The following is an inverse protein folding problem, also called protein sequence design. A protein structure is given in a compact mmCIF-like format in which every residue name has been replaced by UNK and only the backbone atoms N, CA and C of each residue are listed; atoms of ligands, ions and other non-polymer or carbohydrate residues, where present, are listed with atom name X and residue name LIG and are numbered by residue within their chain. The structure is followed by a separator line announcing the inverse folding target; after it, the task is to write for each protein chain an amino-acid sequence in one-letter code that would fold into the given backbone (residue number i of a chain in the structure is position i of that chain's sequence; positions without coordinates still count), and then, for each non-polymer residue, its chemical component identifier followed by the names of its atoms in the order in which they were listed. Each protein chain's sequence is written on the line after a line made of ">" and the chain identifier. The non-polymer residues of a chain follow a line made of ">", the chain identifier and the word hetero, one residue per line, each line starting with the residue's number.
data_IF_128428376995
#
_entry.id   IF_128428376995
#
_cell.length_a   1.000
_cell.length_b   1.000
_cell.length_c   1.000
_cell.angle_alpha   90.00
_cell.angle_beta   90.00
_cell.angle_gamma   90.00
#
_symmetry.space_group_name_H-M   'P 1'
#
loop_
_entity.id
_entity.type
_entity.pdbx_description
1 polymer ?
#
# COMPACT_ATOMS: atom_id res chain seq x y z
N UNK A 1 17.37 12.88 2.47
CA UNK A 1 17.57 11.70 1.94
C UNK A 1 17.20 10.78 3.57
N UNK A 2 16.07 10.94 4.00
CA UNK A 2 15.39 9.72 4.97
C UNK A 2 14.64 8.99 4.82
N UNK A 3 14.74 7.96 4.72
CA UNK A 3 13.97 6.54 3.74
C UNK A 3 12.85 6.41 5.18
N UNK A 4 12.75 6.35 6.09
CA UNK A 4 12.20 6.28 7.27
C UNK A 4 12.18 7.03 8.38
N UNK A 5 10.97 7.90 8.73
CA UNK A 5 10.89 7.86 10.12
C UNK A 5 9.77 8.30 10.57
N UNK A 6 9.21 7.32 10.71
CA UNK A 6 7.55 7.29 11.44
C UNK A 6 6.36 8.63 11.30
N UNK A 7 5.95 8.60 10.43
CA UNK A 7 4.61 9.68 10.44
C UNK A 7 3.35 8.59 10.47
N UNK A 8 3.07 7.82 10.08
CA UNK A 8 2.13 7.10 10.40
C UNK A 8 2.16 5.99 11.15
N UNK A 9 3.02 5.65 11.72
CA UNK A 9 3.29 4.91 13.14
C UNK A 9 2.67 5.36 14.49
N UNK A 10 3.48 7.04 14.10
CA UNK A 10 3.57 8.04 15.11
C UNK A 10 1.70 8.09 15.74
N UNK A 11 1.24 8.90 14.57
CA UNK A 11 -0.28 8.87 14.15
C UNK A 11 -0.95 7.67 14.09
N UNK A 12 -0.70 6.73 14.26
CA UNK A 12 -1.54 5.58 14.10
C UNK A 12 -1.42 5.70 16.14
N UNK A 13 -0.45 5.79 16.48
CA UNK A 13 -0.19 6.01 18.00
C UNK A 13 -0.85 7.00 19.03
N UNK A 14 -1.00 8.31 18.29
CA UNK A 14 -1.56 9.28 18.21
C UNK A 14 -3.12 8.99 18.11
N UNK A 15 -3.88 8.01 18.07
CA UNK A 15 -5.04 7.36 17.95
C UNK A 15 -5.79 7.84 16.54
N UNK A 16 -4.76 7.60 15.72
CA UNK A 16 -5.60 8.69 14.39
C UNK A 16 -5.67 7.14 13.62
N UNK A 17 -7.25 6.88 13.68
CA UNK A 17 -7.88 5.88 12.66
C UNK A 17 -7.49 6.14 11.35
N UNK A 18 -7.37 7.03 10.73
CA UNK A 18 -7.43 7.11 9.35
C UNK A 18 -5.93 6.82 8.90
N UNK A 19 -5.05 7.08 9.54
CA UNK A 19 -2.77 6.78 9.69
C UNK A 19 -3.54 5.16 9.85
N UNK A 20 -4.30 4.71 10.43
CA UNK A 20 -4.67 3.09 10.83
C UNK A 20 -4.73 2.61 9.88
N UNK A 21 -6.12 3.06 9.01
CA UNK A 21 -6.86 1.98 7.40
C UNK A 21 -6.12 2.31 6.54
N UNK A 22 -5.40 3.44 6.53
CA UNK A 22 -4.62 3.34 5.18
C UNK A 22 -3.31 2.42 5.43
N UNK A 23 -2.75 2.51 6.55
CA UNK A 23 -1.44 1.57 6.55
C UNK A 23 -2.06 -0.16 6.44
N UNK A 24 -2.63 -0.32 7.52
CA UNK A 24 -3.43 -1.69 6.71
C UNK A 24 -3.72 -2.33 5.23
N UNK A 25 -4.44 -0.86 4.74
CA UNK A 25 -4.81 -0.98 3.64
C UNK A 25 -3.57 -1.69 2.61
N UNK A 26 -2.85 -0.62 2.94
CA UNK A 26 -1.27 -0.46 2.39
C UNK A 26 -0.97 -2.06 2.26
N UNK A 27 -0.90 -2.36 3.51
CA UNK A 27 0.30 -3.14 4.03
C UNK A 27 -0.73 -4.92 3.47
N UNK A 28 -2.16 -5.03 3.62
CA UNK A 28 -2.64 -5.71 2.94
C UNK A 28 -2.58 -5.96 1.52
N UNK A 29 -2.49 -4.36 0.55
CA UNK A 29 -2.62 -4.34 -0.36
C UNK A 29 -1.16 -5.17 -1.31
N UNK A 30 0.17 -4.95 -0.19
CA UNK A 30 1.40 -5.48 -0.47
C UNK A 30 1.28 -6.93 -0.53
N UNK A 31 0.81 -7.08 0.81
CA UNK A 31 1.05 -9.03 1.05
C UNK A 31 0.36 -9.91 0.23
N UNK A 32 -0.90 -9.42 -0.55
CA UNK A 32 -1.59 -10.30 -1.34
C UNK A 32 -0.56 -10.57 -2.74
N UNK A 33 0.02 -9.82 -3.61
CA UNK A 33 0.74 -10.00 -4.89
C UNK A 33 1.84 -11.03 -4.16
N UNK A 34 2.23 -10.81 -2.90
CA UNK A 34 3.62 -11.19 -2.29
C UNK A 34 3.64 -12.97 -2.06
N UNK A 35 2.36 -12.82 -1.48
CA UNK A 35 2.00 -13.95 -0.93
C UNK A 35 1.70 -15.30 -2.41
N UNK A 36 1.05 -14.42 -3.18
CA UNK A 36 0.65 -15.44 -4.65
C UNK A 36 2.44 -15.62 -5.33
N UNK A 37 3.05 -14.58 -5.17
CA UNK A 37 4.47 -15.14 -5.58
C UNK A 37 4.95 -16.12 -4.87
N UNK A 38 5.00 -16.00 -3.66
CA UNK A 38 5.71 -17.14 -3.27
C UNK A 38 4.95 -18.73 -3.29
N UNK A 39 3.72 -18.77 -3.31
CA UNK A 39 3.09 -19.84 -3.71
C UNK A 39 3.26 -20.45 -5.39
N UNK A 40 4.04 -19.94 -6.17
CA UNK A 40 4.27 -19.94 -7.38
C UNK A 40 5.59 -20.15 -7.64
N UNK A 41 6.68 -19.65 -6.28
CA UNK A 41 7.96 -19.38 -7.10
C UNK A 41 8.49 -21.12 -6.48
N UNK A 42 9.31 -21.60 -7.37
CA UNK A 42 10.40 -22.68 -7.36
C UNK A 42 11.46 -22.33 -7.29
N UNK A 43 11.58 -20.96 -7.12
CA UNK A 43 13.33 -20.02 -7.97
C UNK A 43 13.03 -18.19 -6.86
N UNK A 44 14.14 -18.11 -6.39
CA UNK A 44 14.29 -16.79 -5.26
C UNK A 44 14.53 -15.83 -6.80
N UNK A 45 14.73 -15.81 -7.74
CA UNK A 45 15.09 -14.53 -8.60
C UNK A 45 13.64 -14.53 -9.59
N UNK A 46 12.55 -15.15 -9.22
CA UNK A 46 11.42 -14.68 -10.02
C UNK A 46 10.73 -13.96 -8.86
N UNK A 47 11.04 -14.47 -7.94
CA UNK A 47 10.40 -13.42 -6.74
C UNK A 47 10.59 -11.75 -6.45
N UNK A 48 12.30 -12.09 -6.57
CA UNK A 48 12.75 -10.65 -6.60
C UNK A 48 12.08 -9.65 -7.67
N UNK A 49 11.85 -10.49 -8.98
CA UNK A 49 11.24 -9.88 -10.18
C UNK A 49 10.14 -9.34 -10.05
N UNK A 50 9.30 -10.09 -9.38
CA UNK A 50 7.67 -10.04 -9.16
C UNK A 50 7.67 -8.83 -7.80
N UNK A 51 8.37 -9.41 -7.10
CA UNK A 51 8.13 -8.22 -5.91
C UNK A 51 8.66 -6.90 -6.27
N UNK A 52 9.58 -6.42 -7.45
CA UNK A 52 9.57 -5.24 -7.97
C UNK A 52 8.81 -4.63 -8.77
N UNK A 53 8.08 -5.50 -9.48
CA UNK A 53 7.18 -5.05 -10.11
C UNK A 53 5.59 -4.65 -8.94
N UNK A 54 5.40 -5.60 -8.03
CA UNK A 54 4.60 -5.15 -7.04
C UNK A 54 4.90 -3.61 -6.44
N UNK A 55 6.21 -3.21 -6.38
CA UNK A 55 6.82 -2.06 -5.78
C UNK A 55 6.68 -1.27 -6.57
N UNK A 56 6.57 -1.24 -7.87
CA UNK A 56 5.83 -0.54 -9.06
C UNK A 56 4.74 0.05 -9.10
N UNK A 57 3.70 -1.32 -8.96
CA UNK A 57 2.28 -1.21 -9.20
C UNK A 57 2.08 -0.26 -8.01
N UNK A 58 2.11 -0.73 -6.79
CA UNK A 58 2.24 -0.32 -5.05
C UNK A 58 2.45 1.66 -5.14
N UNK A 59 3.34 1.80 -6.15
CA UNK A 59 3.70 3.29 -6.41
C UNK A 59 2.54 4.06 -7.17
N UNK A 60 2.47 3.35 -7.97
CA UNK A 60 1.41 3.75 -8.70
C UNK A 60 -0.15 3.90 -8.33
N UNK A 61 -0.12 2.76 -8.00
CA UNK A 61 -2.26 3.24 -7.21
C UNK A 61 -1.68 4.15 -6.08
N UNK A 62 -0.51 4.02 -5.28
CA UNK A 62 -0.47 5.20 -4.43
C UNK A 62 -0.27 7.83 -4.94
N UNK A 63 0.06 6.93 -6.71
CA UNK A 63 0.04 8.51 -7.11
C UNK A 63 -1.19 8.44 -8.05
N UNK A 64 -2.05 7.00 -8.19
CA UNK A 64 -3.19 7.04 -9.00
C UNK A 64 -4.21 7.73 -7.66
N UNK A 65 -3.87 7.36 -6.26
CA UNK A 65 -4.89 7.42 -5.08
C UNK A 65 -4.96 8.97 -4.37
N UNK A 66 -3.45 9.44 -5.49
CA UNK A 66 -3.49 11.34 -5.23
C UNK A 66 -4.11 12.17 -6.04
N UNK A 67 -4.33 11.40 -7.13
CA UNK A 67 -5.47 12.43 -8.20
C UNK A 67 -6.42 12.64 -7.51
N UNK A 68 -7.02 12.41 -7.34
CA UNK A 68 -8.69 12.71 -6.56
C UNK A 68 -8.54 13.37 -5.54
N UNK A 69 -7.24 13.20 -4.56
CA UNK A 69 -7.44 13.68 -3.28
C UNK A 69 -5.88 14.25 -3.32
N UNK A 70 -5.54 15.50 -3.84
CA UNK A 70 -4.15 15.82 -3.25
C UNK A 70 -4.06 16.45 -2.00
N UNK A 71 -3.10 15.97 -1.50
CA UNK A 71 -2.29 16.39 -0.24
C UNK A 71 -3.11 15.37 0.82
N UNK A 72 -3.14 13.81 0.20
CA UNK A 72 -3.91 12.83 1.26
C UNK A 72 -3.07 12.60 2.51
N UNK A 73 -1.95 12.26 2.21
CA UNK A 73 -0.63 12.40 3.65
C UNK A 73 -0.85 13.58 4.78
N UNK A 74 -1.29 15.12 4.27
CA UNK A 74 -1.68 15.88 5.09
C UNK A 74 -3.07 15.76 5.52
N UNK A 75 -4.09 15.18 4.92
CA UNK A 75 -5.31 15.16 5.57
C UNK A 75 -5.33 14.12 6.43
N UNK A 76 -4.32 12.73 6.02
CA UNK A 76 -4.53 11.40 6.72
C UNK A 76 -3.77 12.21 8.01
N UNK A 77 -2.63 12.82 8.51
CA UNK A 77 -2.47 13.67 9.53
C UNK A 77 -3.16 14.56 10.41
N UNK A 78 -4.31 15.41 9.73
CA UNK A 78 -5.39 16.10 10.08
C UNK A 78 -6.78 15.24 10.78
N UNK A 79 -6.65 14.01 10.32
CA UNK A 79 -7.23 12.48 11.54
C UNK A 79 -8.68 12.56 10.27
N UNK A 80 -8.64 12.83 9.13
CA UNK A 80 -9.52 12.61 7.53
C UNK A 80 -9.90 11.05 7.47
N UNK A 81 -10.72 10.37 8.45
CA UNK A 81 -11.05 9.15 8.37
C UNK A 81 -11.01 8.76 7.07
N UNK A 82 -11.78 9.71 6.05
CA UNK A 82 -12.57 9.51 4.27
C UNK A 82 -10.87 9.61 3.61
N UNK A 83 -9.78 10.21 3.99
CA UNK A 83 -8.45 10.12 3.48
C UNK A 83 -8.07 8.68 3.78
N UNK A 84 -8.12 8.73 4.49
CA UNK A 84 -7.32 7.04 5.41
C UNK A 84 -7.92 5.64 4.41
N UNK A 85 -9.16 6.11 4.63
CA UNK A 85 -10.19 4.80 4.12
C UNK A 85 -9.52 5.22 2.69
N UNK A 86 -9.96 6.12 1.85
CA UNK A 86 -9.54 5.95 0.41
C UNK A 86 -8.05 5.33 -0.41
N UNK A 87 -7.41 6.11 0.35
CA UNK A 87 -5.74 5.59 0.59
C UNK A 87 -5.46 4.04 0.41
N UNK A 88 -6.21 3.78 1.54
CA UNK A 88 -6.30 2.38 2.16
C UNK A 88 -6.90 1.16 0.86
N UNK A 89 -7.99 1.57 0.55
CA UNK A 89 -9.34 1.42 -0.36
C UNK A 89 -8.24 1.39 -1.64
N UNK A 90 -7.98 1.98 -2.02
CA UNK A 90 -7.16 2.41 -3.35
C UNK A 90 -5.83 1.44 -3.13
N UNK A 91 -4.94 1.11 -2.48
CA UNK A 91 -4.04 0.55 -2.16
C UNK A 91 -4.82 -1.06 -2.06
N UNK A 92 -5.23 -1.34 -1.13
CA UNK A 92 -5.66 -2.91 -0.91
C UNK A 92 -6.33 -3.55 -2.55
N UNK A 93 -7.50 -2.50 -3.18
CA UNK A 93 -7.89 -2.71 -4.91
C UNK A 93 -6.48 -3.24 -5.73
N UNK A 94 -5.55 -2.54 -5.95
CA UNK A 94 -4.98 -2.35 -6.82
C UNK A 94 -3.74 -3.33 -6.54
N UNK A 95 -3.27 -3.00 -5.19
CA UNK A 95 -2.64 -4.60 -4.77
C UNK A 95 -3.30 -6.22 -5.21
N UNK A 96 -4.23 -6.35 -4.92
CA UNK A 96 -5.58 -6.62 -5.06
C UNK A 96 -5.34 -7.84 -6.60
N UNK A 97 -5.38 -6.49 -7.78
CA UNK A 97 -5.79 -6.52 -9.01
C UNK A 97 -4.29 -7.26 -9.32
N UNK A 98 -3.22 -6.64 -8.60
CA UNK A 98 -1.40 -7.15 -9.30
C UNK A 98 -1.72 -8.44 -9.00
N UNK A 99 -1.84 -8.85 -7.59
CA UNK A 99 -2.15 -10.49 -7.34
C UNK A 99 -2.63 -11.00 -7.95
N UNK A 100 -3.93 -11.04 -8.54
CA UNK A 100 -4.95 -11.58 -9.74
C UNK A 100 -3.72 -11.78 -11.17
N UNK A 101 -3.45 -10.89 -11.49
CA UNK A 101 -2.44 -10.81 -12.56
C UNK A 101 -1.71 -11.73 -12.41
N UNK A 102 -1.03 -11.76 -11.05
CA UNK A 102 0.30 -12.86 -11.19
C UNK A 102 -0.05 -14.33 -11.41
N UNK A 103 -1.19 -14.97 -11.17
CA UNK A 103 -1.93 -15.79 -10.68
C UNK A 103 -1.67 -16.61 -12.35
N UNK A 104 -0.88 -17.58 -12.34
CA UNK A 104 0.22 -18.69 -13.66
C UNK A 104 -0.69 -19.65 -13.46
#
# INVERSE_FOLDING_TARGET
>A
MWVTPHPEIALIRDNNLAAAIAFAGSLMGFCLPLANTIAGSINLLDCVLWGLIALVVQILIYFLARLPMPKISERIEKGELASGVWLGSASLAGGLLNAACMTY
#
